data_IF_894144379643
#
_entry.id   IF_894144379643
#
_cell.length_a   1.000
_cell.length_b   1.000
_cell.length_c   1.000
_cell.angle_alpha   90.00
_cell.angle_beta   90.00
_cell.angle_gamma   90.00
#
_symmetry.space_group_name_H-M   'P 1'
#
loop_
_entity.id
_entity.type
_entity.pdbx_description
1 polymer ?
#
# COMPACT_ATOMS: atom_id res chain seq x y z
N UNK A 1 14.62 14.18 4.15
CA UNK A 1 15.42 16.13 3.80
C UNK A 1 15.92 16.59 4.99
N UNK A 2 17.09 16.68 5.04
CA UNK A 2 18.00 17.55 5.92
C UNK A 2 17.84 17.48 6.92
N UNK A 3 16.88 18.16 7.49
CA UNK A 3 16.45 19.14 8.48
C UNK A 3 15.78 18.59 9.56
N UNK A 4 14.71 17.70 9.06
CA UNK A 4 14.24 16.78 9.66
C UNK A 4 14.78 15.63 10.33
N UNK A 5 16.04 15.04 9.78
CA UNK A 5 16.80 14.20 10.51
C UNK A 5 17.63 14.79 11.39
N UNK A 6 18.11 15.58 11.17
CA UNK A 6 18.78 16.45 12.22
C UNK A 6 18.44 16.48 13.47
N UNK A 7 17.00 16.97 13.56
CA UNK A 7 16.08 17.06 14.32
C UNK A 7 16.01 15.92 15.26
N UNK A 8 15.66 14.70 14.88
CA UNK A 8 15.48 13.49 15.29
C UNK A 8 17.09 13.03 15.97
N UNK A 9 17.92 13.16 15.33
CA UNK A 9 19.31 12.81 16.22
C UNK A 9 19.72 13.89 17.39
N UNK A 10 18.87 15.09 17.44
CA UNK A 10 19.02 16.14 18.31
C UNK A 10 18.56 15.68 19.69
N UNK A 11 17.04 15.18 19.45
CA UNK A 11 16.15 14.90 20.15
C UNK A 11 16.40 13.34 20.87
N UNK A 12 16.50 12.74 20.01
CA UNK A 12 17.42 11.84 20.58
C UNK A 12 18.54 10.99 21.40
N UNK A 13 19.46 12.62 21.12
CA UNK A 13 20.92 12.49 22.08
C UNK A 13 20.44 12.83 23.53
N UNK A 14 19.35 13.80 23.14
CA UNK A 14 19.07 14.36 24.66
C UNK A 14 18.20 13.31 25.23
N UNK A 15 17.53 12.56 24.74
CA UNK A 15 17.24 11.08 25.63
C UNK A 15 17.83 10.33 26.06
N UNK A 16 19.20 10.18 25.62
CA UNK A 16 20.40 9.23 25.71
C UNK A 16 21.17 9.98 26.82
N UNK A 17 21.45 11.34 27.34
CA UNK A 17 21.51 12.23 27.85
C UNK A 17 21.11 12.12 29.15
N UNK A 18 19.61 12.04 29.32
CA UNK A 18 18.26 12.09 30.38
C UNK A 18 18.16 10.30 30.72
N UNK A 19 18.74 8.93 29.70
CA UNK A 19 18.49 8.07 30.39
C UNK A 19 19.82 7.67 31.12
N UNK A 20 20.85 8.07 30.65
CA UNK A 20 22.18 7.92 30.99
C UNK A 20 22.49 8.38 32.74
N UNK A 21 21.47 9.26 32.96
CA UNK A 21 21.48 10.41 33.87
C UNK A 21 20.94 9.56 35.10
N UNK A 22 20.25 9.01 34.56
CA UNK A 22 19.17 8.17 35.50
C UNK A 22 19.29 6.57 35.91
N UNK A 23 20.46 5.82 35.60
CA UNK A 23 21.57 5.05 35.60
C UNK A 23 21.92 4.80 37.54
N UNK A 24 22.44 3.79 38.02
CA UNK A 24 22.61 3.58 38.98
C UNK A 24 23.97 3.23 39.25
N UNK A 25 24.11 2.74 37.82
CA UNK A 25 25.88 2.07 37.82
C UNK A 25 26.29 2.01 35.97
N UNK A 26 27.25 2.42 35.87
CA UNK A 26 28.06 2.12 34.62
C UNK A 26 28.00 1.34 33.57
N UNK A 27 27.90 0.20 34.29
CA UNK A 27 27.17 -0.77 33.38
C UNK A 27 25.79 -1.04 33.28
N UNK A 28 24.65 -0.16 33.66
CA UNK A 28 23.70 -0.24 33.55
C UNK A 28 23.76 1.10 32.62
N UNK A 29 23.94 1.64 32.65
CA UNK A 29 23.93 3.47 31.79
C UNK A 29 24.34 3.04 30.30
N UNK A 30 25.75 2.06 30.35
CA UNK A 30 26.31 1.57 29.02
C UNK A 30 25.24 0.51 28.33
N UNK A 31 24.71 -0.75 28.85
CA UNK A 31 23.43 -1.55 28.29
C UNK A 31 22.48 -0.39 27.71
N UNK A 32 21.53 0.16 28.87
CA UNK A 32 20.36 1.14 28.13
C UNK A 32 20.81 1.95 27.17
N UNK A 33 21.82 2.76 27.14
CA UNK A 33 22.50 3.34 25.89
C UNK A 33 22.41 2.76 24.71
N UNK A 34 22.85 1.20 24.71
CA UNK A 34 23.49 0.29 23.73
C UNK A 34 21.82 0.03 23.41
N UNK A 35 21.04 -0.35 23.72
CA UNK A 35 19.76 -0.56 23.43
C UNK A 35 18.86 0.41 22.78
N UNK A 36 18.84 1.74 23.48
CA UNK A 36 18.50 3.00 22.97
C UNK A 36 18.95 3.33 21.22
N UNK A 37 20.70 3.22 21.27
CA UNK A 37 21.35 3.26 20.03
C UNK A 37 20.61 2.44 19.04
N UNK A 38 20.16 0.92 19.01
CA UNK A 38 20.19 -0.10 18.74
C UNK A 38 18.47 0.11 17.97
N UNK A 39 17.40 0.79 18.74
CA UNK A 39 16.07 1.35 19.02
C UNK A 39 16.04 2.23 17.41
N UNK A 40 17.17 3.63 18.18
CA UNK A 40 16.93 4.31 17.23
C UNK A 40 17.95 4.03 15.80
N UNK A 41 18.86 3.34 15.70
CA UNK A 41 18.73 2.79 14.31
C UNK A 41 17.61 1.94 13.43
N UNK A 42 16.83 1.03 14.39
CA UNK A 42 16.02 0.57 13.76
C UNK A 42 14.64 1.63 12.94
N UNK A 43 14.43 2.90 14.00
CA UNK A 43 14.00 4.12 13.83
C UNK A 43 14.20 4.95 12.51
N UNK A 44 15.81 5.19 12.49
CA UNK A 44 15.96 5.66 11.10
C UNK A 44 16.03 4.69 10.03
N UNK A 45 16.22 3.37 10.22
CA UNK A 45 15.93 2.15 9.44
C UNK A 45 14.52 2.39 8.33
N UNK A 46 13.72 2.42 9.42
CA UNK A 46 12.50 2.58 9.05
C UNK A 46 12.07 4.20 8.42
N UNK A 47 12.42 4.86 9.05
CA UNK A 47 12.33 6.52 8.38
C UNK A 47 12.83 6.80 7.00
N UNK A 48 13.95 6.04 6.75
CA UNK A 48 14.49 6.12 5.27
C UNK A 48 13.80 5.18 4.29
N UNK A 49 12.80 4.10 4.96
CA UNK A 49 12.14 2.98 4.29
C UNK A 49 10.66 4.14 3.48
N UNK A 50 10.27 4.59 4.85
CA UNK A 50 9.24 5.18 4.32
C UNK A 50 9.55 6.80 3.76
N UNK A 51 10.58 7.04 3.81
CA UNK A 51 10.87 8.51 2.64
C UNK A 51 11.15 7.93 1.15
N UNK A 52 11.77 6.94 1.12
CA UNK A 52 11.61 5.89 -0.23
C UNK A 52 10.30 5.66 -0.89
N UNK A 53 9.24 4.90 0.11
CA UNK A 53 8.10 4.53 -0.57
C UNK A 53 7.40 5.87 -0.56
N UNK A 54 7.74 6.72 0.21
CA UNK A 54 6.40 8.48 -0.10
C UNK A 54 7.23 9.02 -1.71
N UNK A 55 8.34 9.04 -1.62
CA UNK A 55 8.91 9.44 -2.67
C UNK A 55 8.47 8.19 -4.34
N UNK A 56 8.20 7.09 -4.02
CA UNK A 56 7.73 6.24 -4.93
C UNK A 56 6.31 6.72 -5.54
N UNK A 57 5.72 7.14 -4.67
CA UNK A 57 3.88 7.78 -4.49
C UNK A 57 4.32 9.51 -5.55
N UNK A 58 4.98 9.61 -6.08
CA UNK A 58 5.05 11.17 -7.02
C UNK A 58 4.18 11.04 -7.85
N UNK A 59 3.82 12.09 -8.55
CA UNK A 59 2.70 12.26 -9.53
C UNK A 59 2.40 11.63 -10.38
N UNK A 60 3.81 10.85 -11.19
CA UNK A 60 3.62 10.12 -12.44
C UNK A 60 3.17 8.50 -11.93
N UNK A 61 3.12 8.41 -10.56
CA UNK A 61 3.09 6.89 -10.05
C UNK A 61 1.28 7.37 -10.20
N UNK A 62 1.13 8.46 -9.48
CA UNK A 62 -0.39 8.77 -8.99
C UNK A 62 -1.09 8.72 -10.81
N UNK A 63 -0.49 9.22 -11.47
CA UNK A 63 -1.06 9.50 -12.88
C UNK A 63 -1.25 8.02 -13.60
N UNK A 64 -0.55 6.60 -13.48
CA UNK A 64 -0.55 5.40 -13.40
C UNK A 64 -1.49 4.78 -12.50
N UNK A 65 -1.64 5.05 -11.68
CA UNK A 65 -3.31 4.45 -10.42
C UNK A 65 -4.59 5.09 -11.06
N UNK A 66 -4.23 6.70 -11.49
CA UNK A 66 -5.87 7.25 -11.85
C UNK A 66 -6.04 6.21 -13.19
N UNK A 67 -5.20 5.74 -14.13
CA UNK A 67 -5.72 5.38 -15.51
C UNK A 67 -5.77 3.79 -15.38
N UNK A 68 -5.59 3.25 -14.37
CA UNK A 68 -6.25 1.95 -14.42
C UNK A 68 -7.72 2.40 -13.88
N UNK A 69 -8.35 2.35 -15.14
CA UNK A 69 -10.09 2.65 -14.97
C UNK A 69 -10.82 2.00 -13.94
N UNK A 70 -10.77 0.53 -14.64
CA UNK A 70 -11.53 -0.56 -13.58
C UNK A 70 -11.10 -0.25 -12.30
N UNK A 71 -10.11 0.35 -11.65
CA UNK A 71 -9.68 0.34 -10.23
C UNK A 71 -10.19 2.15 -9.41
N UNK A 72 -10.15 2.58 -10.38
CA UNK A 72 -10.89 3.60 -9.88
C UNK A 72 -12.40 3.82 -10.16
N UNK A 73 -12.68 3.55 -10.97
CA UNK A 73 -14.60 3.32 -11.10
C UNK A 73 -15.08 2.35 -9.59
N UNK A 74 -14.30 1.54 -9.50
CA UNK A 74 -14.87 0.57 -8.31
C UNK A 74 -14.98 1.57 -7.11
N UNK A 75 -13.84 2.03 -6.66
CA UNK A 75 -13.96 2.71 -5.72
C UNK A 75 -14.95 4.17 -6.03
N UNK A 76 -15.44 4.83 -6.98
CA UNK A 76 -16.40 5.59 -7.33
C UNK A 76 -17.51 5.28 -7.14
N UNK A 77 -17.43 4.03 -7.16
CA UNK A 77 -19.20 2.96 -7.45
C UNK A 77 -19.31 2.78 -5.85
N UNK A 78 -18.41 2.53 -4.74
CA UNK A 78 -18.43 2.37 -3.82
C UNK A 78 -19.31 3.74 -2.79
N UNK A 79 -17.86 4.95 -2.67
CA UNK A 79 -18.16 5.54 -2.15
C UNK A 79 -19.38 6.33 -2.47
N UNK A 80 -20.05 6.49 -3.84
CA UNK A 80 -21.55 7.02 -4.35
C UNK A 80 -22.60 6.43 -3.38
N UNK A 81 -22.40 5.14 -2.99
CA UNK A 81 -23.05 4.27 -2.59
C UNK A 81 -22.94 4.62 -0.92
N UNK A 82 -22.10 4.13 0.18
CA UNK A 82 -21.49 4.43 1.31
C UNK A 82 -21.94 5.82 1.86
N UNK A 83 -21.63 6.61 0.99
CA UNK A 83 -21.69 7.94 1.30
C UNK A 83 -23.11 8.96 1.05
N UNK A 84 -24.17 7.94 0.27
CA UNK A 84 -25.21 8.65 -0.21
C UNK A 84 -25.87 9.07 1.28
N UNK A 85 -26.05 8.62 2.68
CA UNK A 85 -26.90 9.38 3.91
C UNK A 85 -25.93 10.47 4.44
N UNK A 86 -24.92 10.95 3.74
CA UNK A 86 -24.10 11.92 4.70
C UNK A 86 -22.70 11.49 5.45
N UNK A 87 -22.25 11.79 6.51
CA UNK A 87 -21.38 11.28 7.35
C UNK A 87 -19.91 12.08 6.87
N UNK A 88 -19.25 11.90 8.10
CA UNK A 88 -17.36 12.09 7.71
C UNK A 88 -16.93 11.06 7.27
N UNK A 89 -15.95 11.25 6.53
CA UNK A 89 -15.48 10.31 5.81
C UNK A 89 -13.85 10.56 6.22
N UNK A 90 -13.13 9.81 6.34
CA UNK A 90 -11.61 9.66 6.73
C UNK A 90 -11.32 8.72 5.63
N UNK A 91 -10.05 9.33 4.64
CA UNK A 91 -9.03 9.07 3.58
C UNK A 91 -7.88 8.68 4.39
N UNK A 92 -7.28 7.65 4.28
CA UNK A 92 -5.97 7.61 4.82
C UNK A 92 -5.28 6.89 3.60
N UNK A 93 -4.30 8.35 3.22
CA UNK A 93 -3.16 8.40 2.03
C UNK A 93 -3.87 8.44 0.41
N UNK A 94 -4.74 10.07 0.45
CA UNK A 94 -5.21 10.38 -0.29
C UNK A 94 -4.70 10.32 -1.46
N UNK A 95 -3.25 10.75 -1.88
CA UNK A 95 -2.52 10.67 -2.72
C UNK A 95 -2.69 12.27 -3.50
N UNK A 96 -3.46 11.97 -4.81
CA UNK A 96 -4.16 13.10 -5.40
C UNK A 96 -5.21 13.80 -5.02
N UNK A 97 -5.98 12.67 -4.15
CA UNK A 97 -7.52 14.01 -3.37
C UNK A 97 -8.44 12.79 -4.35
N UNK A 98 -8.23 12.19 -5.18
CA UNK A 98 -9.72 11.41 -6.43
C UNK A 98 -10.62 10.80 -5.12
N UNK A 99 -10.25 9.77 -4.42
CA UNK A 99 -11.25 9.26 -3.48
C UNK A 99 -12.35 9.81 -2.90
N UNK A 100 -11.35 11.17 -1.83
CA UNK A 100 -11.68 12.41 -1.61
C UNK A 100 -12.93 12.82 -1.88
N UNK A 101 -12.38 13.19 -3.12
CA UNK A 101 -13.71 13.93 -4.41
C UNK A 101 -14.74 13.27 -4.51
N UNK A 102 -14.54 12.30 -5.12
CA UNK A 102 -15.70 10.99 -5.38
C UNK A 102 -16.67 10.75 -3.41
N UNK A 103 -15.64 10.83 -3.18
CA UNK A 103 -16.77 10.82 -1.20
C UNK A 103 -17.57 12.22 -1.01
N UNK A 104 -17.19 13.20 -1.13
CA UNK A 104 -17.65 14.90 -1.47
C UNK A 104 -18.54 14.88 -2.04
N UNK A 105 -18.78 14.20 -3.23
CA UNK A 105 -19.54 14.48 -4.86
C UNK A 105 -20.57 13.20 -4.57
N UNK A 106 -20.50 12.11 -3.63
CA UNK A 106 -21.29 11.17 -3.07
C UNK A 106 -21.96 11.28 -2.24
N UNK A 107 -22.45 12.01 -1.54
CA UNK A 107 -22.99 12.57 -0.29
C UNK A 107 -21.95 13.12 1.18
N UNK A 108 -20.73 12.73 0.75
CA UNK A 108 -20.42 12.53 2.40
C UNK A 108 -20.33 14.71 3.01
N UNK A 109 -20.91 14.56 4.30
CA UNK A 109 -20.62 15.89 5.00
C UNK A 109 -19.41 16.43 4.77
N UNK A 110 -18.99 15.69 5.46
CA UNK A 110 -17.05 16.38 5.33
C UNK A 110 -16.55 15.24 5.26
N UNK A 111 -14.99 15.51 4.89
CA UNK A 111 -14.00 14.64 4.07
C UNK A 111 -12.89 15.09 4.92
N UNK A 112 -11.87 14.22 5.84
CA UNK A 112 -10.94 14.01 6.21
C UNK A 112 -9.67 13.71 5.28
N UNK A 113 -8.42 13.75 4.90
CA UNK A 113 -7.71 13.25 3.67
C UNK A 113 -6.68 13.19 4.18
N UNK A 114 -5.81 12.58 4.70
CA UNK A 114 -4.29 12.13 5.50
C UNK A 114 -3.28 11.87 4.53
N UNK A 115 -2.61 12.51 3.84
CA UNK A 115 -1.07 12.73 3.22
C UNK A 115 0.33 12.72 3.57
N UNK A 116 1.03 11.77 3.84
CA UNK A 116 1.96 11.89 4.51
C UNK A 116 3.31 12.11 3.27
N UNK A 117 3.13 12.47 1.89
CA UNK A 117 3.85 12.84 0.59
C UNK A 117 3.21 14.25 0.66
N UNK A 118 3.94 15.31 0.84
CA UNK A 118 3.92 16.76 0.87
C UNK A 118 3.47 17.28 -0.82
N UNK A 119 4.16 16.80 -1.39
CA UNK A 119 3.44 17.20 -2.83
C UNK A 119 2.02 16.87 -3.62
N UNK A 120 1.97 15.17 -3.15
CA UNK A 120 0.20 14.80 -2.88
C UNK A 120 -0.67 15.44 -2.44
N UNK A 121 -0.35 15.73 -0.55
CA UNK A 121 -1.17 16.62 -0.25
C UNK A 121 -1.42 18.19 -0.74
N UNK A 122 -0.40 18.54 -0.90
CA UNK A 122 -0.73 20.19 -1.58
C UNK A 122 -1.54 19.77 -3.00
N UNK A 123 -0.90 19.05 -3.87
CA UNK A 123 -1.69 18.75 -5.20
C UNK A 123 -3.42 18.26 -5.21
N UNK A 124 -3.82 17.42 -3.62
CA UNK A 124 -4.85 17.30 -3.41
C UNK A 124 -5.83 18.11 -3.56
N UNK A 125 -4.99 19.47 -2.30
CA UNK A 125 -5.38 20.66 -2.17
C UNK A 125 -5.79 21.58 -2.95
N UNK A 126 -4.81 21.58 -4.15
CA UNK A 126 -5.15 22.49 -5.75
C UNK A 126 -6.40 21.59 -6.33
N UNK A 127 -6.55 20.55 -6.44
CA UNK A 127 -7.53 19.82 -7.01
C UNK A 127 -8.78 20.13 -6.50
N UNK A 128 -8.71 19.87 -5.06
CA UNK A 128 -10.09 20.26 -4.79
C UNK A 128 -10.59 21.46 -4.59
N UNK A 129 -9.62 22.19 -4.38
CA UNK A 129 -9.97 24.02 -4.97
C UNK A 129 -10.87 24.12 -6.17
N UNK A 130 -10.16 23.39 -6.85
CA UNK A 130 -10.18 23.94 -8.44
C UNK A 130 -11.37 23.07 -8.74
N UNK A 131 -12.06 22.30 -8.20
CA UNK A 131 -13.13 21.29 -8.27
C UNK A 131 -14.00 22.08 -7.84
N UNK A 132 -14.58 22.98 -6.93
CA UNK A 132 -15.19 23.63 -5.98
C UNK A 132 -15.83 22.43 -4.59
N UNK A 133 -14.89 22.21 -4.11
CA UNK A 133 -15.17 20.95 -2.97
C UNK A 133 -14.04 21.53 -1.98
N UNK A 134 -13.08 22.37 -1.73
CA UNK A 134 -12.08 22.75 -0.82
C UNK A 134 -13.20 22.63 0.96
N UNK A 135 -14.64 23.43 0.53
CA UNK A 135 -15.35 23.47 2.08
C UNK A 135 -15.40 22.15 2.35
N UNK A 136 -15.46 21.11 1.34
CA UNK A 136 -15.87 19.71 2.19
C UNK A 136 -14.88 18.79 2.44
N UNK A 137 -13.61 19.13 2.28
CA UNK A 137 -12.37 18.38 2.00
C UNK A 137 -11.12 19.07 2.81
N UNK A 138 -11.07 18.34 3.64
CA UNK A 138 -9.49 19.17 4.55
C UNK A 138 -8.69 17.91 4.49
N UNK A 139 -7.17 18.66 4.41
CA UNK A 139 -6.50 17.80 3.94
C UNK A 139 -5.45 17.88 4.64
N UNK A 140 -4.54 16.90 5.01
CA UNK A 140 -4.10 16.93 6.67
C UNK A 140 -2.61 16.21 5.82
N UNK A 141 -1.09 17.08 5.97
CA UNK A 141 -0.32 16.91 5.80
C UNK A 141 0.51 15.51 6.57
N UNK A 142 1.11 14.61 6.89
CA UNK A 142 1.43 13.91 7.10
C UNK A 142 1.01 12.31 7.68
N UNK A 143 1.17 11.12 8.77
CA UNK A 143 1.34 10.19 8.82
C UNK A 143 0.29 10.12 9.72
N UNK A 144 -0.93 9.27 9.13
CA UNK A 144 -1.98 8.78 10.27
C UNK A 144 -1.97 9.06 11.76
N UNK A 145 -0.97 8.30 12.13
CA UNK A 145 -0.23 7.95 13.37
C UNK A 145 0.32 9.54 14.10
N UNK A 146 0.64 10.04 13.48
CA UNK A 146 1.21 11.23 13.81
C UNK A 146 -0.09 12.37 14.15
N UNK A 147 -0.71 12.40 13.09
CA UNK A 147 -2.07 13.16 12.95
C UNK A 147 -3.17 12.74 14.06
N UNK A 148 -3.10 11.64 14.59
CA UNK A 148 -4.51 10.85 15.01
C UNK A 148 -5.32 12.23 16.02
N UNK A 149 -3.88 12.66 16.95
CA UNK A 149 -4.87 14.17 17.84
C UNK A 149 -5.81 15.61 17.02
N UNK A 150 -4.97 15.86 15.39
CA UNK A 150 -6.08 16.35 14.91
C UNK A 150 -7.25 15.77 13.64
N UNK A 151 -7.26 14.93 13.82
CA UNK A 151 -8.33 13.75 13.28
C UNK A 151 -9.45 13.95 14.24
N UNK A 152 -9.26 13.94 15.48
CA UNK A 152 -9.86 13.87 17.09
C UNK A 152 -10.66 14.89 16.76
N UNK A 153 -10.00 15.81 16.45
CA UNK A 153 -10.31 17.08 16.76
C UNK A 153 -11.50 17.15 15.54
N UNK A 154 -11.16 17.04 14.16
CA UNK A 154 -12.07 17.73 12.68
C UNK A 154 -13.26 16.50 12.95
N UNK A 155 -13.20 14.98 13.57
CA UNK A 155 -14.39 14.43 13.84
C UNK A 155 -15.41 14.89 14.88
N UNK A 156 -14.82 15.17 15.73
CA UNK A 156 -15.16 16.13 17.01
C UNK A 156 -16.16 17.04 16.89
N UNK A 157 -15.52 18.13 15.77
CA UNK A 157 -16.32 19.50 15.15
C UNK A 157 -17.54 19.23 14.47
N UNK A 158 -17.53 17.78 13.65
CA UNK A 158 -18.38 17.41 12.96
C UNK A 158 -19.23 16.02 13.50
N UNK A 159 -20.17 16.59 14.59
CA UNK A 159 -20.61 15.27 15.14
C UNK A 159 -20.31 14.24 16.41
N UNK A 160 -18.83 13.67 15.89
CA UNK A 160 -17.98 13.14 17.21
C UNK A 160 -18.23 11.60 16.26
N UNK A 161 -18.69 11.34 15.56
CA UNK A 161 -18.75 10.08 15.06
C UNK A 161 -18.60 10.03 13.01
N UNK A 162 -17.34 8.71 13.19
CA UNK A 162 -16.66 8.63 12.05
C UNK A 162 -17.61 7.38 10.55
N UNK A 163 -18.20 8.04 9.62
CA UNK A 163 -18.85 6.81 9.69
C UNK A 163 -18.37 5.91 7.92
N UNK A 164 -17.40 6.51 7.52
CA UNK A 164 -17.03 5.60 6.41
C UNK A 164 -15.07 5.60 6.63
N UNK A 165 -14.81 4.56 6.86
CA UNK A 165 -12.91 4.69 6.59
C UNK A 165 -12.68 4.25 5.15
N UNK A 166 -11.95 4.79 4.20
CA UNK A 166 -11.18 4.56 3.08
C UNK A 166 -10.01 4.78 2.92
N UNK A 167 -9.61 3.49 2.23
CA UNK A 167 -7.73 3.50 1.56
C UNK A 167 -7.78 2.78 0.53
N UNK A 168 -6.69 3.20 -0.14
CA UNK A 168 -6.41 2.54 -1.31
C UNK A 168 -4.99 1.85 -0.98
N UNK A 169 -4.90 0.89 -0.35
CA UNK A 169 -3.90 0.35 0.36
C UNK A 169 -3.45 -0.51 -0.30
N UNK A 170 -4.12 -1.07 -1.76
CA UNK A 170 -4.12 -2.72 -1.94
C UNK A 170 -2.72 -2.58 -2.89
N UNK A 171 -1.66 -3.16 -2.53
CA UNK A 171 -0.43 -3.77 -3.45
C UNK A 171 -0.61 -5.26 -3.90
N UNK A 172 0.28 -5.33 -4.26
CA UNK A 172 0.15 -6.77 -4.87
C UNK A 172 0.29 -7.66 -3.24
N UNK A 173 -0.45 -8.54 -4.27
CA UNK A 173 -1.61 -9.61 -3.16
C UNK A 173 -2.07 -9.32 -2.32
N UNK A 174 -2.58 -7.48 -2.44
CA UNK A 174 -3.53 -7.35 -1.50
C UNK A 174 -2.28 -6.38 -0.04
N UNK A 175 -1.29 -7.27 0.58
CA UNK A 175 -1.02 -6.28 1.62
C UNK A 175 0.56 -6.21 1.30
N UNK A 176 1.11 -6.06 -0.01
CA UNK A 176 2.79 -5.67 -0.71
C UNK A 176 1.95 -4.48 -0.11
N UNK A 177 3.71 -3.35 0.09
CA UNK A 177 3.56 -2.47 0.59
C UNK A 177 3.27 -1.87 1.68
N UNK A 178 2.98 -2.57 2.76
CA UNK A 178 2.64 -2.71 4.10
C UNK A 178 2.05 -1.33 4.38
N UNK A 179 1.05 -0.70 3.99
CA UNK A 179 -0.08 0.44 4.29
C UNK A 179 -0.96 0.02 5.18
N UNK A 180 -1.28 -1.48 5.23
CA UNK A 180 -2.57 -2.07 5.57
C UNK A 180 -2.52 -1.42 7.48
N UNK A 181 -1.22 -1.50 8.01
CA UNK A 181 -0.63 -1.86 9.30
C UNK A 181 -1.75 0.10 9.86
N UNK A 182 -1.26 1.01 8.64
CA UNK A 182 -2.02 2.88 9.08
C UNK A 182 -3.44 2.53 8.87
N UNK A 183 -4.15 1.68 7.93
CA UNK A 183 -5.46 1.57 8.09
C UNK A 183 -5.98 1.33 9.13
N UNK A 184 -5.35 -0.44 9.44
CA UNK A 184 -5.97 -1.21 10.80
C UNK A 184 -5.90 0.22 11.94
N UNK A 185 -5.01 1.11 12.07
CA UNK A 185 -4.59 1.87 13.41
C UNK A 185 -6.19 2.63 13.28
N UNK A 186 -6.23 3.27 12.14
CA UNK A 186 -7.36 4.31 11.69
C UNK A 186 -8.65 3.65 12.06
N UNK A 187 -9.20 2.56 11.92
CA UNK A 187 -10.02 1.75 11.89
C UNK A 187 -10.67 1.37 13.42
N UNK A 188 -9.25 1.28 14.12
CA UNK A 188 -9.36 0.65 15.59
C UNK A 188 -9.51 1.72 16.32
N UNK A 189 -9.00 3.00 15.73
CA UNK A 189 -9.39 4.07 16.96
C UNK A 189 -10.61 5.03 16.58
N UNK A 190 -10.94 5.21 15.03
CA UNK A 190 -12.18 5.70 15.18
C UNK A 190 -13.48 4.83 14.40
N UNK A 191 -13.42 3.43 14.90
CA UNK A 191 -14.47 2.87 14.56
C UNK A 191 -15.40 2.99 13.78
N UNK A 192 -15.33 3.00 12.81
CA UNK A 192 -15.96 3.69 11.30
C UNK A 192 -17.41 2.69 10.94
N UNK A 193 -18.37 3.07 10.71
CA UNK A 193 -19.32 2.17 10.16
C UNK A 193 -18.96 1.07 8.62
N UNK A 194 -18.42 2.24 8.04
CA UNK A 194 -18.02 1.20 7.07
C UNK A 194 -16.54 1.39 6.55
N UNK A 195 -15.98 0.36 6.37
CA UNK A 195 -14.27 0.43 5.94
C UNK A 195 -14.66 -0.01 4.20
N UNK A 196 -13.26 0.92 3.62
CA UNK A 196 -13.53 0.70 1.91
C UNK A 196 -12.36 0.72 1.08
N UNK A 197 -11.86 -0.79 0.81
CA UNK A 197 -12.45 -1.98 0.68
C UNK A 197 -12.92 -2.33 2.33
N UNK A 198 -14.14 -2.97 2.04
CA UNK A 198 -13.84 -4.06 3.94
C UNK A 198 -13.39 -5.29 3.55
N UNK A 199 -12.87 -6.40 2.22
CA UNK A 199 -12.18 -7.69 2.16
C UNK A 199 -11.34 -7.47 0.89
N UNK A 200 -10.84 -8.42 1.02
CA UNK A 200 -10.31 -8.77 -0.24
C UNK A 200 -9.70 -10.28 -0.38
N UNK A 201 -9.71 -11.03 -1.48
CA UNK A 201 -9.45 -12.36 -1.26
C UNK A 201 -7.91 -12.49 -2.44
N UNK A 202 -7.40 -13.11 -2.32
CA UNK A 202 -6.35 -13.46 -3.00
C UNK A 202 -6.48 -15.08 -3.77
N UNK A 203 -6.77 -15.22 -4.74
CA UNK A 203 -6.27 -16.18 -5.83
C UNK A 203 -4.87 -16.65 -6.37
N UNK A 204 -5.04 -17.90 -6.78
CA UNK A 204 -3.82 -18.58 -7.50
C UNK A 204 -4.37 -19.63 -8.17
N UNK A 205 -3.68 -19.44 -9.80
CA UNK A 205 -4.03 -20.51 -10.50
C UNK A 205 -2.87 -20.87 -11.45
N UNK A 206 -2.62 -22.05 -11.78
CA UNK A 206 -1.97 -22.73 -12.98
C UNK A 206 -2.36 -21.98 -14.50
N UNK A 207 -1.20 -21.06 -15.32
CA UNK A 207 -0.98 -20.53 -16.35
C UNK A 207 0.24 -20.94 -17.16
N UNK A 208 -0.36 -20.39 -18.62
CA UNK A 208 1.10 -20.72 -19.32
C UNK A 208 0.71 -19.28 -20.46
N UNK A 209 2.29 -18.91 -21.01
CA UNK A 209 2.68 -17.82 -21.51
C UNK A 209 2.84 -18.46 -22.63
N UNK A 210 1.90 -18.26 -24.01
CA UNK A 210 2.58 -18.13 -25.65
C UNK A 210 3.70 -17.19 -25.80
N UNK A 211 4.40 -18.38 -26.37
CA UNK A 211 5.80 -17.43 -26.93
C UNK A 211 6.70 -16.88 -25.88
N UNK A 212 6.41 -16.53 -24.66
CA UNK A 212 7.04 -16.01 -23.96
C UNK A 212 8.90 -16.75 -23.76
N UNK A 213 8.97 -18.11 -23.53
CA UNK A 213 10.09 -18.35 -23.45
C UNK A 213 10.78 -18.06 -24.85
N UNK A 214 10.64 -18.42 -25.92
CA UNK A 214 10.76 -17.53 -27.19
C UNK A 214 11.32 -15.93 -26.90
N UNK A 215 10.61 -15.56 -27.21
CA UNK A 215 10.68 -13.90 -26.71
C UNK A 215 11.94 -13.17 -25.88
N UNK A 216 11.94 -14.11 -24.59
CA UNK A 216 12.97 -13.78 -23.45
C UNK A 216 14.18 -14.63 -24.01
N UNK A 217 14.29 -15.37 -24.57
CA UNK A 217 15.51 -16.26 -25.33
C UNK A 217 15.77 -15.55 -26.67
N UNK A 218 15.05 -14.91 -27.62
CA UNK A 218 15.27 -14.48 -28.70
C UNK A 218 16.21 -14.28 -29.02
N UNK A 219 17.07 -12.60 -28.74
CA UNK A 219 18.64 -12.10 -28.85
C UNK A 219 19.46 -13.04 -28.31
N UNK A 220 19.13 -13.81 -27.47
CA UNK A 220 20.57 -14.92 -26.74
C UNK A 220 20.21 -15.89 -27.84
N UNK A 221 19.16 -16.56 -28.13
CA UNK A 221 19.24 -17.57 -29.58
C UNK A 221 19.88 -17.27 -30.71
N UNK A 222 20.80 -15.92 -31.04
CA UNK A 222 21.08 -15.29 -32.50
C UNK A 222 22.00 -15.29 -32.43
N UNK A 223 23.00 -15.36 -33.42
CA UNK A 223 24.67 -14.52 -33.96
C UNK A 223 24.54 -13.00 -33.70
N UNK A 224 25.04 -12.47 -32.86
CA UNK A 224 25.17 -10.86 -32.73
C UNK A 224 26.78 -10.19 -32.42
N UNK A 225 26.85 -9.34 -33.45
CA UNK A 225 28.13 -8.64 -33.94
C UNK A 225 28.90 -9.82 -34.23
N UNK A 226 28.93 -10.71 -34.59
CA UNK A 226 29.81 -12.00 -34.89
C UNK A 226 29.87 -12.98 -33.69
N UNK A 227 29.33 -12.72 -32.68
CA UNK A 227 29.03 -13.40 -31.43
C UNK A 227 28.11 -14.08 -31.60
N UNK A 228 28.52 -15.96 -31.08
CA UNK A 228 27.18 -16.53 -31.27
C UNK A 228 27.18 -16.16 -29.42
N UNK A 229 25.79 -16.12 -28.55
CA UNK A 229 25.46 -15.79 -27.79
C UNK A 229 24.71 -17.38 -27.21
N UNK A 230 24.57 -18.34 -28.31
CA UNK A 230 23.38 -19.02 -27.71
C UNK A 230 23.43 -19.63 -26.75
N UNK A 231 25.13 -20.01 -26.17
CA UNK A 231 25.03 -20.68 -24.86
C UNK A 231 24.92 -20.27 -23.73
N UNK A 232 24.11 -18.91 -23.50
CA UNK A 232 23.73 -18.31 -22.49
C UNK A 232 22.05 -18.07 -22.51
N UNK A 233 21.54 -18.72 -23.83
CA UNK A 233 20.01 -19.08 -23.66
C UNK A 233 19.42 -19.42 -22.39
N UNK A 234 19.69 -20.75 -21.95
CA UNK A 234 19.27 -21.04 -21.15
C UNK A 234 19.60 -20.40 -19.43
N UNK A 235 20.86 -19.75 -18.93
CA UNK A 235 21.14 -18.32 -18.25
C UNK A 235 20.18 -17.57 -18.83
N UNK A 236 19.83 -17.17 -19.28
CA UNK A 236 18.85 -15.85 -19.38
C UNK A 236 16.97 -16.34 -19.32
N UNK A 237 16.59 -17.51 -19.78
CA UNK A 237 15.17 -18.23 -19.53
C UNK A 237 15.61 -18.27 -18.14
N UNK A 238 16.36 -18.95 -17.27
CA UNK A 238 16.10 -19.03 -15.90
C UNK A 238 16.20 -17.79 -15.01
N UNK A 239 16.66 -16.70 -15.99
CA UNK A 239 16.65 -15.08 -14.79
C UNK A 239 15.60 -14.84 -15.05
N UNK A 240 15.22 -14.92 -16.10
CA UNK A 240 13.52 -14.21 -16.31
C UNK A 240 12.87 -15.09 -15.54
N UNK A 241 12.98 -16.54 -14.65
CA UNK A 241 11.66 -16.88 -13.93
C UNK A 241 12.74 -16.73 -12.09
N UNK A 242 13.39 -16.26 -11.83
CA UNK A 242 14.19 -15.92 -10.49
C UNK A 242 13.26 -14.85 -10.02
N UNK A 243 12.50 -14.49 -10.28
CA UNK A 243 11.94 -13.04 -10.21
C UNK A 243 10.21 -13.11 -10.31
N UNK A 244 9.19 -12.72 -8.93
CA UNK A 244 8.05 -12.53 -10.06
C UNK A 244 7.56 -11.44 -10.52
N UNK A 245 7.09 -12.04 -11.55
CA UNK A 245 6.62 -10.88 -12.76
C UNK A 245 5.08 -10.37 -12.73
N UNK A 246 5.33 -9.15 -13.07
CA UNK A 246 4.14 -8.48 -13.19
C UNK A 246 3.66 -8.28 -14.41
N UNK A 247 2.48 -8.77 -15.20
CA UNK A 247 1.81 -9.20 -16.38
C UNK A 247 0.75 -9.33 -16.35
N UNK A 248 0.21 -9.22 -17.78
CA UNK A 248 -1.23 -9.56 -17.96
C UNK A 248 -1.82 -10.42 -18.68
N UNK A 249 -2.53 -11.36 -17.83
CA UNK A 249 -2.83 -12.66 -18.26
C UNK A 249 -4.53 -12.40 -18.61
N UNK A 250 -4.52 -12.98 -19.95
CA UNK A 250 -5.74 -13.41 -20.24
C UNK A 250 -6.56 -14.81 -19.71
N UNK A 251 -7.72 -14.80 -20.04
CA UNK A 251 -8.56 -15.86 -19.35
C UNK A 251 -8.23 -17.18 -19.86
N UNK A 252 -7.51 -16.86 -21.13
CA UNK A 252 -7.07 -18.06 -22.47
C UNK A 252 -5.77 -18.57 -21.60
N UNK A 253 -4.63 -17.75 -20.97
CA UNK A 253 -3.71 -18.17 -20.50
C UNK A 253 -3.78 -18.88 -19.38
N UNK A 254 -4.96 -19.25 -19.05
CA UNK A 254 -5.22 -20.11 -17.51
C UNK A 254 -5.67 -21.42 -17.77
N UNK A 255 -5.12 -22.69 -17.12
CA UNK A 255 -4.91 -24.04 -17.62
C UNK A 255 -5.92 -24.38 -16.58
N UNK A 256 -6.29 -23.82 -15.62
CA UNK A 256 -7.68 -23.89 -14.66
C UNK A 256 -7.98 -22.83 -14.14
N UNK A 257 -9.50 -23.01 -13.49
CA UNK A 257 -9.95 -21.90 -12.29
C UNK A 257 -8.83 -21.68 -11.18
N UNK A 258 -8.83 -20.33 -11.05
CA UNK A 258 -8.47 -20.03 -9.40
C UNK A 258 -8.98 -20.38 -8.68
N UNK A 259 -8.35 -20.79 -7.67
CA UNK A 259 -8.38 -21.05 -5.98
C UNK A 259 -7.93 -20.10 -5.36
N UNK A 260 -9.24 -19.78 -4.46
CA UNK A 260 -8.61 -19.12 -3.33
C UNK A 260 -7.96 -19.49 -1.79
N UNK A 261 -6.74 -18.66 -1.99
CA UNK A 261 -5.52 -19.17 -1.12
C UNK A 261 -5.70 -18.29 0.46
N UNK A 262 -6.45 -16.98 0.11
CA UNK A 262 -6.31 -16.04 1.47
C UNK A 262 -6.93 -15.28 1.71
N UNK A 263 -7.88 -14.79 2.61
CA UNK A 263 -8.47 -13.81 2.77
C UNK A 263 -8.63 -12.58 3.77
N UNK A 264 -8.28 -11.61 3.27
CA UNK A 264 -8.30 -10.16 4.33
C UNK A 264 -9.13 -9.47 4.70
N UNK A 265 -9.90 -10.07 6.30
CA UNK A 265 -10.90 -9.00 6.37
C UNK A 265 -10.64 -7.41 6.88
N UNK A 266 -11.12 -6.97 6.66
CA UNK A 266 -10.05 -5.62 6.75
C UNK A 266 -11.16 -4.68 7.79
N UNK A 267 -12.21 -5.33 8.36
CA UNK A 267 -13.23 -4.72 9.26
C UNK A 267 -12.78 -5.33 10.44
N UNK A 268 -11.97 -6.52 10.47
CA UNK A 268 -11.40 -7.03 11.97
C UNK A 268 -10.19 -7.52 11.73
N UNK A 269 -8.78 -7.63 11.08
CA UNK A 269 -7.75 -8.31 11.15
C UNK A 269 -6.57 -7.40 11.44
N UNK A 270 -6.30 -7.68 12.46
CA UNK A 270 -4.73 -6.98 13.10
C UNK A 270 -3.72 -6.78 11.73
N UNK A 271 -3.01 -5.79 12.19
CA UNK A 271 -1.73 -5.75 11.76
C UNK A 271 -0.92 -7.18 10.79
N UNK A 272 -0.76 -7.78 12.07
CA UNK A 272 0.03 -8.89 12.79
C UNK A 272 -0.74 -10.23 11.29
N UNK A 273 -2.27 -9.97 11.45
CA UNK A 273 -2.86 -11.27 10.64
C UNK A 273 -2.58 -10.77 8.97
N UNK A 274 -2.32 -9.45 8.72
CA UNK A 274 -2.30 -9.09 7.31
C UNK A 274 -0.73 -9.11 6.97
N UNK A 275 -0.13 -9.73 7.70
CA UNK A 275 1.52 -10.46 7.62
C UNK A 275 1.79 -11.63 7.68
N UNK A 276 0.74 -11.95 7.95
CA UNK A 276 0.59 -13.96 8.43
C UNK A 276 -0.24 -14.37 6.49
N UNK A 277 0.94 -15.09 6.03
CA UNK A 277 -0.10 -16.01 5.03
C UNK A 277 0.45 -17.38 5.41
N UNK A 278 -0.31 -18.32 5.80
CA UNK A 278 0.48 -19.85 6.42
C UNK A 278 -0.30 -20.63 4.80
N UNK A 279 1.03 -21.48 4.96
CA UNK A 279 1.12 -22.60 3.68
C UNK A 279 -0.36 -23.14 3.59
N UNK A 280 -0.56 -22.72 1.83
CA UNK A 280 -1.67 -23.68 1.65
C UNK A 280 -1.57 -24.52 0.57
N UNK A 281 -2.21 -26.15 0.68
CA UNK A 281 -2.62 -26.67 -0.02
C UNK A 281 -3.55 -26.36 -1.38
N UNK A 282 -3.13 -26.41 -2.88
CA UNK A 282 -4.20 -26.47 -3.64
C UNK A 282 -4.10 -27.34 -4.77
N UNK A 283 -4.76 -28.32 -4.94
CA UNK A 283 -5.34 -28.77 -6.11
C UNK A 283 -5.99 -28.44 -7.49
N UNK A 284 -5.88 -28.69 -8.48
CA UNK A 284 -5.83 -27.99 -9.73
C UNK A 284 -6.33 -29.21 -11.05
N UNK A 285 -7.76 -29.34 -11.05
CA UNK A 285 -7.90 -30.20 -12.42
C UNK A 285 -7.76 -29.34 -13.66
N UNK A 286 -6.99 -29.77 -14.13
CA UNK A 286 -6.57 -28.82 -15.79
C UNK A 286 -7.67 -28.58 -16.72
N UNK A 287 -8.40 -27.70 -17.14
CA UNK A 287 -9.42 -27.78 -18.53
C UNK A 287 -9.24 -27.34 -19.51
N UNK A 288 -8.23 -26.21 -19.50
CA UNK A 288 -7.24 -25.93 -20.75
C UNK A 288 -5.75 -26.78 -20.82
N UNK A 289 -5.45 -27.16 -22.07
CA UNK A 289 -4.61 -28.01 -22.60
C UNK A 289 -3.50 -27.14 -22.97
N UNK A 290 -1.91 -27.12 -21.92
CA UNK A 290 -0.76 -26.30 -22.20
C UNK A 290 0.45 -26.50 -21.86
N UNK A 291 1.32 -25.90 -22.08
CA UNK A 291 2.53 -26.46 -20.73
C UNK A 291 2.47 -25.67 -19.64
N UNK A 292 2.59 -26.17 -18.40
CA UNK A 292 2.79 -25.58 -17.31
C UNK A 292 3.72 -24.60 -17.04
N UNK A 293 3.71 -23.38 -17.21
CA UNK A 293 5.07 -22.30 -17.28
C UNK A 293 5.13 -21.85 -15.46
N UNK A 294 3.61 -21.97 -14.70
CA UNK A 294 3.85 -21.28 -13.69
C UNK A 294 2.28 -20.93 -13.42
N UNK A 295 2.62 -20.17 -11.45
CA UNK A 295 1.25 -20.04 -10.95
C UNK A 295 1.12 -18.85 -11.12
N UNK A 296 -0.08 -17.92 -11.61
CA UNK A 296 -0.64 -16.59 -11.39
C UNK A 296 -0.89 -16.31 -9.92
N UNK A 297 -0.68 -15.29 -9.67
CA UNK A 297 -1.60 -14.89 -8.29
C UNK A 297 -1.95 -13.73 -8.83
N UNK A 298 -3.24 -13.60 -7.99
CA UNK A 298 -4.33 -12.01 -8.23
C UNK A 298 -5.23 -12.30 -7.25
N UNK A 299 -6.10 -11.27 -7.41
CA UNK A 299 -7.05 -10.57 -5.68
C UNK A 299 -8.13 -9.42 -6.70
N UNK A 300 -8.71 -10.06 -5.29
CA UNK A 300 -10.76 -9.50 -5.55
C UNK A 300 -10.82 -8.78 -4.38
N UNK A 301 -10.41 -7.26 -4.00
CA UNK A 301 -11.01 -6.75 -3.29
C UNK A 301 -12.99 -6.46 -3.48
N UNK A 302 -13.46 -6.84 -1.91
CA UNK A 302 -14.92 -5.94 -1.73
C UNK A 302 -14.79 -5.00 -0.93
#
# INVERSE_FOLDING_TARGET
>A
GDAGRNARVRSWAEKVVRAARACTSEEHAVSCCTDMLSEFGAEMRQADMDERYFRSYALSAQQGMLSDVPRTEAFQRALSQVCANGGVVLEVGCGSGVLSMFAARGGADHVIAVEANRISARTAATLAEANGLSSKITILEGRIEDLAGVVDREIHKRGGKLEVLVSEFIGFCIVYEGMFPSVAFARDRWQPRVVVPCSGDVHICPFFMEGYPQRATEFWTQEHYGIDFSPAANTALRSCTEHVLVDQLGPDNLLASGQKVWHLDCVHASAEDASRMDPVMVDFEVTTRGPLHGLCVYFSPE
#
